data_IF_607998133724
#
_entry.id   IF_607998133724
#
_cell.length_a   1.000
_cell.length_b   1.000
_cell.length_c   1.000
_cell.angle_alpha   90.00
_cell.angle_beta   90.00
_cell.angle_gamma   90.00
#
_symmetry.space_group_name_H-M   'P 1'
#
loop_
_entity.id
_entity.type
_entity.pdbx_description
1 polymer ?
#
# COMPACT_ATOMS: atom_id res chain seq x y z
N UNK A 1 -6.80 3.15 5.09
CA UNK A 1 -6.65 3.37 3.45
C UNK A 1 -6.66 4.86 3.26
N UNK A 2 -7.99 5.32 2.84
CA UNK A 2 -7.87 6.70 2.09
C UNK A 2 -7.91 7.90 2.88
N UNK A 3 -7.47 7.46 4.28
CA UNK A 3 -7.31 8.67 5.38
C UNK A 3 -5.49 8.70 4.96
N UNK A 4 -4.89 8.06 4.93
CA UNK A 4 -3.41 8.06 4.37
C UNK A 4 -2.90 8.47 2.79
N UNK A 5 -4.07 8.25 1.90
CA UNK A 5 -3.74 9.17 0.74
C UNK A 5 -4.29 10.47 1.13
N UNK A 6 -4.91 11.01 1.56
CA UNK A 6 -5.32 12.53 2.30
C UNK A 6 -4.12 13.07 2.67
N UNK A 7 -3.63 12.27 4.00
CA UNK A 7 -2.78 12.94 4.56
C UNK A 7 -0.87 13.04 3.68
N UNK A 8 -1.17 12.22 2.96
CA UNK A 8 0.18 12.23 2.19
C UNK A 8 -0.04 13.30 1.32
N UNK A 9 -0.74 13.22 0.55
CA UNK A 9 -2.02 14.35 -0.61
C UNK A 9 -1.58 15.85 -0.09
N UNK A 10 -2.24 15.79 0.89
CA UNK A 10 -1.92 17.35 2.06
C UNK A 10 -0.61 18.25 1.97
N UNK A 11 -0.08 16.99 2.85
CA UNK A 11 1.52 17.25 3.24
C UNK A 11 2.37 17.31 1.84
N UNK A 12 2.35 16.69 0.51
CA UNK A 12 2.87 16.88 -0.56
C UNK A 12 1.98 18.43 -1.19
N UNK A 13 1.05 18.73 -1.27
CA UNK A 13 0.58 20.00 -1.68
C UNK A 13 0.78 20.86 -0.78
N UNK A 14 0.96 20.54 0.17
CA UNK A 14 1.64 22.41 1.07
C UNK A 14 3.13 22.16 1.02
N UNK A 15 4.26 21.18 0.81
CA UNK A 15 5.51 20.75 0.59
C UNK A 15 5.85 21.78 -0.76
N UNK A 16 4.60 21.34 -1.90
CA UNK A 16 4.66 22.26 -3.36
C UNK A 16 4.95 23.75 -3.23
N UNK A 17 3.53 24.11 -2.28
CA UNK A 17 3.38 25.23 -2.04
C UNK A 17 4.01 26.24 -1.19
N UNK A 18 4.81 25.20 -0.47
CA UNK A 18 5.71 26.43 0.40
C UNK A 18 6.47 27.14 -0.62
N UNK A 19 6.88 28.22 0.77
CA UNK A 19 8.21 28.92 -0.50
C UNK A 19 9.25 28.62 0.14
N UNK A 20 10.19 28.50 -0.87
CA UNK A 20 11.61 28.30 -0.45
C UNK A 20 12.12 29.30 0.67
N UNK A 21 11.68 28.00 1.43
CA UNK A 21 12.83 29.29 3.00
C UNK A 21 11.47 28.52 4.18
N UNK A 22 10.96 27.25 3.98
CA UNK A 22 10.11 26.81 5.01
C UNK A 22 10.92 25.84 5.85
N UNK A 23 10.93 25.30 7.24
CA UNK A 23 12.01 24.28 7.39
C UNK A 23 11.10 22.85 6.64
N UNK A 24 11.67 22.06 6.08
CA UNK A 24 11.09 20.74 5.22
C UNK A 24 10.95 19.79 6.45
N UNK A 25 11.20 19.94 8.03
CA UNK A 25 10.55 19.17 8.99
C UNK A 25 8.99 18.58 9.11
N UNK A 26 8.24 19.65 9.16
CA UNK A 26 6.96 19.39 8.94
C UNK A 26 6.03 18.23 8.16
N UNK A 27 6.98 18.49 6.63
CA UNK A 27 6.68 17.60 5.58
C UNK A 27 7.03 16.51 5.55
N UNK A 28 8.10 16.33 6.26
CA UNK A 28 8.57 14.99 5.94
C UNK A 28 8.03 14.18 6.87
N UNK A 29 7.78 15.05 8.28
CA UNK A 29 6.90 14.36 9.49
C UNK A 29 5.47 13.87 9.22
N UNK A 30 4.70 14.58 7.97
CA UNK A 30 3.27 14.18 7.79
C UNK A 30 3.44 13.36 6.82
N UNK A 31 4.55 13.27 5.99
CA UNK A 31 4.79 11.71 4.89
C UNK A 31 4.92 10.70 6.16
N UNK A 32 5.81 10.77 6.89
CA UNK A 32 6.11 9.46 7.79
C UNK A 32 4.75 9.00 8.74
N UNK A 33 3.76 9.67 9.07
CA UNK A 33 2.34 9.73 9.62
C UNK A 33 1.78 9.39 8.23
N UNK A 34 1.63 9.46 7.21
CA UNK A 34 0.31 8.91 6.39
C UNK A 34 1.18 7.64 5.94
N UNK A 35 2.69 7.03 5.81
CA UNK A 35 2.82 5.62 5.60
C UNK A 35 2.89 4.90 6.19
N UNK A 36 2.90 5.53 8.08
CA UNK A 36 2.30 4.54 9.19
C UNK A 36 1.34 4.15 8.94
N UNK A 37 -0.29 4.99 8.84
CA UNK A 37 -1.37 4.51 8.87
C UNK A 37 -2.00 3.89 7.84
N UNK A 38 -1.06 3.70 6.41
CA UNK A 38 -1.21 3.10 5.41
C UNK A 38 -0.60 1.91 5.89
N UNK A 39 0.48 1.43 6.82
CA UNK A 39 1.20 0.11 7.27
C UNK A 39 0.16 -0.35 7.83
N UNK A 40 -0.45 0.21 9.04
CA UNK A 40 -1.69 -0.38 9.98
C UNK A 40 -2.68 -0.66 9.32
N UNK A 41 -3.21 0.07 8.32
CA UNK A 41 -4.23 -0.28 7.52
C UNK A 41 -4.10 -1.90 6.69
N UNK A 42 -3.03 -1.49 5.98
CA UNK A 42 -2.45 -2.88 5.45
C UNK A 42 -2.13 -4.16 6.48
N UNK A 43 -1.89 -3.96 7.50
CA UNK A 43 -1.70 -4.78 8.33
C UNK A 43 -3.15 -5.47 9.07
N UNK A 44 -4.50 -4.72 9.13
CA UNK A 44 -5.45 -5.22 9.40
C UNK A 44 -6.11 -5.90 8.58
N UNK A 45 -6.01 -5.25 7.39
CA UNK A 45 -6.58 -5.93 5.81
C UNK A 45 -5.61 -7.68 5.49
N UNK A 46 -4.72 -7.38 5.97
CA UNK A 46 -3.77 -8.83 5.90
C UNK A 46 -4.39 -9.99 7.19
N UNK A 47 -5.13 -9.13 8.73
CA UNK A 47 -4.91 -9.74 9.15
C UNK A 47 -6.96 -10.32 9.22
N UNK A 48 -7.65 -9.97 8.52
CA UNK A 48 -9.48 -9.91 7.90
C UNK A 48 -9.06 -11.00 6.78
N UNK A 49 -8.00 -11.33 5.79
CA UNK A 49 -8.11 -11.99 5.50
C UNK A 49 -7.66 -13.66 5.70
N UNK A 50 -6.82 -13.32 7.06
CA UNK A 50 -6.16 -14.64 7.68
C UNK A 50 -7.62 -15.30 7.69
N UNK A 51 -7.38 -16.72 6.77
CA UNK A 51 -8.98 -17.34 6.88
C UNK A 51 -8.00 -19.12 8.04
N UNK A 52 -9.11 -19.27 9.10
CA UNK A 52 -8.29 -20.44 9.60
C UNK A 52 -8.85 -21.83 8.78
N UNK A 53 -7.82 -22.80 8.97
CA UNK A 53 -7.48 -24.20 7.88
C UNK A 53 -9.20 -25.04 8.22
N UNK A 54 -10.53 -25.06 7.67
CA UNK A 54 -11.12 -26.13 8.05
C UNK A 54 -10.86 -27.43 8.08
N UNK A 55 -9.14 -27.89 7.93
CA UNK A 55 -8.90 -29.05 8.25
C UNK A 55 -8.41 -29.12 9.23
N UNK A 56 -8.12 -28.24 10.12
CA UNK A 56 -6.85 -28.01 11.23
C UNK A 56 -7.63 -28.65 12.15
N UNK A 57 -9.23 -28.71 12.33
CA UNK A 57 -10.35 -28.97 13.47
C UNK A 57 -10.48 -30.62 13.43
N UNK A 58 -10.22 -31.37 11.77
CA UNK A 58 -10.88 -32.51 11.57
C UNK A 58 -9.72 -33.42 11.88
N UNK A 59 -8.44 -33.62 12.71
CA UNK A 59 -7.12 -34.05 12.74
C UNK A 59 -7.27 -35.04 14.09
N UNK A 60 -8.53 -35.17 14.48
CA UNK A 60 -9.18 -35.65 15.97
C UNK A 60 -8.95 -37.36 15.75
N UNK A 61 -8.65 -37.88 14.80
CA UNK A 61 -8.52 -39.26 14.06
C UNK A 61 -7.26 -39.82 13.24
N UNK A 62 -6.28 -40.55 13.84
CA UNK A 62 -5.67 -41.27 13.62
C UNK A 62 -4.57 -41.27 12.11
N UNK A 63 -4.67 -40.35 11.27
CA UNK A 63 -3.69 -40.02 9.69
C UNK A 63 -3.58 -38.85 10.18
N UNK A 64 -2.22 -38.12 10.90
CA UNK A 64 -2.03 -36.50 11.28
C UNK A 64 -1.43 -36.36 9.74
N UNK A 65 -1.37 -36.00 9.13
CA UNK A 65 -1.21 -34.68 8.10
C UNK A 65 -1.27 -33.42 8.94
N UNK A 66 -0.13 -33.05 9.16
CA UNK A 66 -0.21 -32.37 9.81
C UNK A 66 -0.65 -30.69 8.81
N UNK A 67 -1.69 -30.11 9.21
CA UNK A 67 -1.91 -29.03 8.42
C UNK A 67 -1.50 -27.77 9.02
N UNK A 68 -1.53 -26.64 8.37
CA UNK A 68 -1.10 -25.62 9.25
C UNK A 68 -2.15 -24.97 9.51
N UNK A 69 -2.38 -24.30 10.47
CA UNK A 69 -3.47 -23.09 11.33
C UNK A 69 -3.88 -22.60 10.35
N UNK A 70 -3.27 -22.07 9.27
CA UNK A 70 -3.77 -20.79 8.26
C UNK A 70 -4.05 -21.16 7.19
N UNK A 71 -5.13 -20.75 6.40
CA UNK A 71 -5.37 -21.46 5.20
C UNK A 71 -3.76 -20.23 4.60
N UNK A 72 -3.16 -21.14 3.17
CA UNK A 72 -2.40 -19.97 2.06
C UNK A 72 -3.47 -19.42 1.22
N UNK A 73 -4.30 -17.82 1.35
CA UNK A 73 -4.54 -17.34 0.13
C UNK A 73 -3.31 -16.26 -0.63
N UNK A 74 -3.50 -16.60 -2.15
CA UNK A 74 -2.53 -15.77 -3.10
C UNK A 74 -3.41 -14.38 -2.86
N UNK A 75 -2.54 -13.42 -2.91
CA UNK A 75 -2.67 -11.82 -2.81
C UNK A 75 -2.15 -11.24 -4.14
N UNK A 76 -2.85 -12.30 -4.98
CA UNK A 76 -2.58 -11.36 -6.91
C UNK A 76 -3.22 -10.12 -6.90
N UNK A 77 -4.12 -9.75 -6.39
CA UNK A 77 -4.60 -8.77 -6.62
C UNK A 77 -3.83 -7.22 -6.35
N UNK A 78 -2.96 -7.14 -5.42
CA UNK A 78 -2.04 -6.44 -4.72
C UNK A 78 -1.32 -5.91 -6.07
N UNK A 79 -0.75 -7.20 -6.61
CA UNK A 79 -0.09 -6.76 -7.78
C UNK A 79 -0.82 -5.60 -8.59
N UNK A 80 -1.80 -6.55 -9.50
CA UNK A 80 -2.65 -5.79 -10.36
C UNK A 80 -3.29 -4.57 -9.87
N UNK A 81 -3.78 -4.43 -8.64
CA UNK A 81 -4.15 -2.84 -8.11
C UNK A 81 -2.85 -1.80 -8.39
N UNK A 82 -1.53 -2.66 -7.50
CA UNK A 82 -0.81 -1.43 -7.58
C UNK A 82 0.01 -1.00 -8.61
N UNK A 83 -0.05 -1.77 -9.74
CA UNK A 83 0.75 -1.96 -11.35
C UNK A 83 -0.34 -0.75 -12.21
N UNK A 84 -1.68 -1.11 -12.09
CA UNK A 84 -2.76 0.01 -12.57
C UNK A 84 -2.74 1.26 -11.92
N UNK A 85 -2.28 1.13 -10.42
CA UNK A 85 -1.91 2.62 -10.00
C UNK A 85 -0.54 3.49 -10.18
N UNK A 86 0.46 2.64 -10.28
CA UNK A 86 1.63 2.85 -10.92
C UNK A 86 1.40 3.60 -12.14
N UNK A 87 0.94 2.92 -13.14
CA UNK A 87 0.76 3.22 -14.50
C UNK A 87 -0.15 4.74 -15.07
N UNK A 88 -1.21 4.47 -13.98
CA UNK A 88 -2.09 5.63 -13.97
C UNK A 88 -1.23 7.31 -13.48
N UNK A 89 -0.27 6.78 -12.67
CA UNK A 89 0.28 7.93 -11.95
C UNK A 89 1.29 8.41 -12.97
N UNK A 90 2.18 7.57 -13.36
CA UNK A 90 3.02 7.91 -14.62
C UNK A 90 2.34 8.54 -16.10
N UNK A 91 1.61 7.94 -16.50
CA UNK A 91 0.61 8.66 -17.10
C UNK A 91 0.64 10.33 -17.20
N UNK A 92 -0.13 10.20 -15.81
CA UNK A 92 -0.42 11.79 -15.11
C UNK A 92 0.46 12.66 -15.54
N UNK A 93 2.03 12.00 -14.67
CA UNK A 93 2.75 12.91 -14.08
C UNK A 93 3.62 13.27 -16.01
N UNK A 94 3.52 12.36 -16.97
CA UNK A 94 3.75 12.60 -18.16
C UNK A 94 2.92 13.62 -19.23
N UNK A 95 1.63 13.70 -18.64
CA UNK A 95 0.88 14.74 -19.35
C UNK A 95 1.46 15.89 -18.35
N UNK A 96 1.23 16.19 -17.15
CA UNK A 96 2.05 17.65 -16.87
C UNK A 96 3.24 17.80 -17.39
N UNK A 97 3.95 16.83 -17.63
CA UNK A 97 4.97 17.44 -18.42
C UNK A 97 5.01 17.44 -19.42
N UNK A 98 4.52 17.18 -20.25
CA UNK A 98 4.50 17.43 -21.84
C UNK A 98 3.65 18.76 -22.27
N UNK A 99 2.81 18.87 -21.94
CA UNK A 99 1.56 19.59 -21.62
C UNK A 99 1.51 20.56 -21.33
N UNK A 100 2.14 22.26 -21.58
CA UNK A 100 2.26 23.42 -20.64
C UNK A 100 0.93 23.46 -19.72
N UNK A 101 -0.05 23.55 -20.80
CA UNK A 101 -1.59 24.41 -20.63
C UNK A 101 -2.34 23.46 -19.08
N UNK A 102 -1.62 21.80 -18.97
CA UNK A 102 -1.87 21.08 -18.19
C UNK A 102 -1.25 21.07 -16.76
N UNK A 103 -0.41 22.08 -16.42
CA UNK A 103 0.82 22.57 -15.26
C UNK A 103 0.29 22.98 -14.47
N UNK A 104 -0.17 22.12 -13.35
CA UNK A 104 -0.82 22.57 -12.05
C UNK A 104 -0.39 21.93 -10.81
N UNK A 105 -0.08 22.46 -9.70
CA UNK A 105 0.71 21.87 -8.43
C UNK A 105 -0.30 20.69 -8.18
N UNK A 106 -1.26 21.18 -8.18
CA UNK A 106 -2.79 19.64 -8.32
C UNK A 106 -2.68 18.66 -8.68
N UNK A 107 -1.97 18.56 -10.37
CA UNK A 107 -2.06 17.58 -11.16
C UNK A 107 -1.05 16.93 -10.76
N UNK A 108 -0.44 17.58 -10.29
CA UNK A 108 1.53 16.82 -9.62
C UNK A 108 1.02 16.43 -8.26
N UNK A 109 0.44 16.79 -7.34
CA UNK A 109 0.57 16.33 -6.60
C UNK A 109 -0.35 14.64 -6.56
N UNK A 110 -1.46 14.77 -7.50
CA UNK A 110 -2.31 13.99 -7.63
C UNK A 110 -1.24 12.56 -8.24
N UNK A 111 -0.73 13.34 -9.15
CA UNK A 111 0.09 11.66 -10.05
C UNK A 111 1.31 11.36 -9.28
N UNK A 112 1.41 11.85 -8.66
CA UNK A 112 2.43 11.64 -7.20
C UNK A 112 2.17 10.78 -6.53
N UNK A 113 1.36 11.20 -5.80
CA UNK A 113 0.80 10.41 -4.85
C UNK A 113 -0.04 9.29 -5.23
N UNK A 114 -0.41 9.16 -6.51
CA UNK A 114 -1.01 7.90 -7.06
C UNK A 114 0.08 6.84 -7.12
N UNK A 115 1.13 7.55 -8.00
CA UNK A 115 2.00 6.64 -8.30
C UNK A 115 3.31 5.74 -7.19
N UNK A 116 3.08 6.76 -6.06
CA UNK A 116 3.70 5.76 -4.36
C UNK A 116 2.57 5.11 -4.16
N UNK A 117 1.43 5.56 -4.20
CA UNK A 117 0.43 4.83 -3.73
C UNK A 117 0.52 2.99 -3.85
N UNK A 118 0.70 3.24 -5.67
CA UNK A 118 0.96 1.88 -6.60
C UNK A 118 2.06 1.39 -5.97
N UNK A 119 3.48 1.68 -5.64
CA UNK A 119 4.53 1.19 -4.72
C UNK A 119 4.07 0.39 -3.40
N UNK A 120 2.91 1.33 -2.53
CA UNK A 120 2.67 0.67 -1.41
C UNK A 120 1.75 -0.68 -1.87
N UNK A 121 1.16 -0.71 -2.62
CA UNK A 121 0.72 -2.03 -3.00
C UNK A 121 1.82 -3.26 -2.91
N UNK A 122 2.59 -2.99 -3.90
CA UNK A 122 3.69 -4.04 -4.24
C UNK A 122 4.80 -4.11 -2.66
N UNK A 123 4.73 -3.21 -1.58
CA UNK A 123 5.45 -3.44 -0.25
C UNK A 123 4.04 -4.18 0.51
N UNK A 124 3.39 -4.36 0.62
CA UNK A 124 2.16 -5.01 1.19
C UNK A 124 1.91 -6.48 0.55
N UNK A 125 2.13 -6.76 -0.87
CA UNK A 125 2.15 -7.87 -1.42
C UNK A 125 3.29 -8.36 -0.98
N UNK A 126 4.54 -7.97 -0.77
CA UNK A 126 5.49 -8.54 -0.81
C UNK A 126 5.68 -9.09 1.44
N UNK A 127 5.15 -8.26 2.39
CA UNK A 127 5.00 -8.24 3.62
C UNK A 127 3.88 -9.31 3.24
N UNK A 128 2.84 -9.49 2.71
CA UNK A 128 1.61 -10.77 2.90
C UNK A 128 2.48 -11.82 2.51
N UNK A 129 3.73 -11.62 1.27
CA UNK A 129 4.11 -12.96 1.23
C UNK A 129 4.92 -13.62 1.99
N UNK A 130 6.14 -12.75 3.14
CA UNK A 130 6.63 -12.98 3.98
C UNK A 130 5.83 -13.52 5.42
N UNK A 131 4.88 -12.81 5.35
CA UNK A 131 3.33 -13.04 6.59
C UNK A 131 3.18 -14.48 6.13
N UNK A 132 3.06 -15.01 5.16
CA UNK A 132 2.12 -15.81 4.71
C UNK A 132 3.38 -17.38 4.99
N UNK A 133 4.76 -16.90 4.39
CA UNK A 133 5.38 -18.05 4.40
C UNK A 133 6.17 -18.02 6.29
N UNK A 134 5.98 -17.19 7.09
CA UNK A 134 6.15 -17.27 8.70
C UNK A 134 4.52 -18.20 9.42
N UNK A 135 3.68 -17.69 8.97
CA UNK A 135 2.26 -18.13 9.63
C UNK A 135 1.85 -19.48 9.06
N UNK A 136 2.15 -20.19 8.07
CA UNK A 136 1.39 -20.93 7.07
C UNK A 136 2.74 -22.27 6.97
N UNK A 137 4.10 -22.15 7.75
CA UNK A 137 4.76 -23.03 7.97
C UNK A 137 4.63 -24.28 8.45
N UNK A 138 4.70 -25.53 8.39
CA UNK A 138 4.77 -26.24 8.85
C UNK A 138 6.30 -26.29 10.11
#
# INVERSE_FOLDING_TARGET
MLISIVIFFTAYLLDLLSLRGSSEGPFVMGYVVATLVAAVWAILNYVDHLKVNPLYQKDDGGHSEAHAIFQYIPHQYLLFWGSILVLVGMLFFIVQYAVPSFRSPWGMAIGVTTAFYGFGFYLSFFMYNVLNKLFCRK
#
